data_IF_432122321755
#
_entry.id   IF_432122321755
#
_cell.length_a   1.000
_cell.length_b   1.000
_cell.length_c   1.000
_cell.angle_alpha   90.00
_cell.angle_beta   90.00
_cell.angle_gamma   90.00
#
_symmetry.space_group_name_H-M   'P 1'
#
loop_
_entity.id
_entity.type
_entity.pdbx_description
1 polymer ?
#
# COMPACT_ATOMS: atom_id res chain seq x y z
N UNK A 1 14.23 -8.83 -1.38
CA UNK A 1 15.18 -8.64 -1.25
C UNK A 1 15.22 -7.37 -1.01
N UNK A 2 16.31 -6.93 -0.34
CA UNK A 2 16.09 -5.65 0.35
C UNK A 2 16.39 -4.42 -0.27
N UNK A 3 16.01 -2.88 0.18
CA UNK A 3 16.07 -2.21 -1.41
C UNK A 3 17.40 -1.55 -0.87
N UNK A 4 18.21 -1.88 0.11
CA UNK A 4 19.97 -2.01 -0.10
C UNK A 4 20.50 -2.51 -0.96
N UNK A 5 19.48 -4.03 -1.03
CA UNK A 5 20.43 -5.07 -1.68
C UNK A 5 20.51 -4.69 -3.46
N UNK A 6 18.92 -3.80 -3.75
CA UNK A 6 18.96 -3.69 -5.29
C UNK A 6 19.61 -2.72 -5.56
N UNK A 7 19.77 -1.56 -4.27
CA UNK A 7 20.82 -0.25 -4.55
C UNK A 7 22.35 -0.62 -4.67
N UNK A 8 22.71 -1.01 -4.05
CA UNK A 8 24.48 -2.24 -4.23
C UNK A 8 24.27 -3.08 -5.77
N UNK A 9 23.24 -3.66 -6.07
CA UNK A 9 23.16 -3.92 -7.07
C UNK A 9 23.19 -2.88 -8.62
N UNK A 10 22.65 -1.80 -8.68
CA UNK A 10 22.32 -0.95 -9.59
C UNK A 10 23.67 0.09 -9.22
N UNK A 11 24.58 0.35 -8.01
CA UNK A 11 25.54 1.08 -8.14
C UNK A 11 26.94 0.05 -8.44
N UNK A 12 26.77 -1.47 -8.09
CA UNK A 12 27.74 -2.21 -8.44
C UNK A 12 27.80 -2.21 -10.31
N UNK A 13 26.67 -2.20 -10.79
CA UNK A 13 26.72 -2.46 -12.08
C UNK A 13 26.77 -1.13 -12.94
N UNK A 14 27.02 0.09 -12.06
CA UNK A 14 27.24 1.15 -13.15
C UNK A 14 28.47 2.03 -12.42
N UNK A 15 29.89 1.37 -12.47
CA UNK A 15 30.91 2.01 -11.97
C UNK A 15 30.86 3.62 -12.11
N UNK A 16 31.50 4.25 -11.48
CA UNK A 16 31.95 5.60 -11.60
C UNK A 16 32.97 5.93 -12.88
N UNK A 17 33.28 4.90 -13.68
CA UNK A 17 33.73 4.86 -15.13
C UNK A 17 32.36 4.78 -16.19
N UNK A 18 31.65 4.34 -15.95
CA UNK A 18 30.27 4.80 -16.51
C UNK A 18 29.85 5.76 -16.81
N UNK A 19 29.37 6.74 -15.21
CA UNK A 19 29.56 8.15 -15.27
C UNK A 19 30.64 9.02 -16.17
N UNK A 20 32.08 8.67 -15.89
CA UNK A 20 32.95 9.51 -16.22
C UNK A 20 33.17 9.69 -17.89
N UNK A 21 33.25 8.09 -18.60
CA UNK A 21 32.97 7.79 -19.88
C UNK A 21 32.06 8.91 -20.56
N UNK A 22 30.86 9.06 -20.48
CA UNK A 22 29.94 9.76 -21.12
C UNK A 22 30.06 11.44 -20.29
N UNK A 23 30.76 11.65 -19.57
CA UNK A 23 31.11 12.90 -19.24
C UNK A 23 32.13 13.38 -20.14
N UNK A 24 33.00 12.35 -20.44
CA UNK A 24 34.57 12.66 -21.00
C UNK A 24 33.71 13.10 -23.06
N UNK A 25 32.86 12.49 -23.04
CA UNK A 25 32.79 12.64 -24.56
C UNK A 25 31.66 13.51 -25.03
N UNK A 26 31.46 14.18 -24.02
CA UNK A 26 29.74 15.32 -24.03
C UNK A 26 30.11 17.24 -24.20
N UNK A 27 30.55 17.18 -24.90
CA UNK A 27 30.13 19.01 -25.28
C UNK A 27 28.74 19.01 -25.29
N UNK A 28 28.63 20.35 -26.00
CA UNK A 28 26.81 20.82 -26.48
C UNK A 28 26.09 19.72 -27.53
N UNK A 29 26.89 18.30 -27.89
CA UNK A 29 26.85 17.52 -29.29
C UNK A 29 25.46 17.04 -28.84
N UNK A 30 24.22 16.95 -29.55
CA UNK A 30 23.10 16.69 -29.69
C UNK A 30 22.87 15.61 -30.78
N UNK A 31 23.56 15.45 -32.07
CA UNK A 31 23.80 14.17 -32.78
C UNK A 31 25.54 13.79 -32.88
N UNK A 32 25.42 12.63 -33.54
CA UNK A 32 26.75 12.08 -33.76
C UNK A 32 26.43 11.67 -35.31
N UNK A 33 27.18 12.10 -36.32
CA UNK A 33 27.36 11.28 -37.29
C UNK A 33 28.17 10.41 -37.73
N UNK A 34 28.07 8.84 -38.16
CA UNK A 34 29.06 8.36 -38.13
C UNK A 34 28.99 7.90 -39.74
N UNK A 35 30.35 7.96 -40.11
CA UNK A 35 30.37 7.57 -41.80
C UNK A 35 31.56 6.76 -42.05
N UNK A 36 31.54 6.06 -43.27
CA UNK A 36 32.33 5.06 -43.68
C UNK A 36 33.45 5.44 -44.47
N UNK A 37 34.61 5.80 -44.77
CA UNK A 37 35.53 6.14 -45.83
C UNK A 37 36.17 5.05 -46.42
N UNK A 38 36.21 4.68 -47.75
CA UNK A 38 37.00 3.46 -48.76
C UNK A 38 37.11 4.91 -49.82
N UNK A 39 39.01 4.30 -49.76
CA UNK A 39 39.24 5.36 -51.09
C UNK A 39 40.38 4.19 -51.76
N UNK A 40 40.62 4.72 -52.92
CA UNK A 40 41.38 3.82 -53.76
C UNK A 40 42.60 3.58 -54.07
N UNK A 41 43.50 4.72 -52.80
CA UNK A 41 44.50 5.04 -52.81
C UNK A 41 45.02 4.91 -51.28
N UNK A 42 46.65 5.41 -50.85
CA UNK A 42 46.97 5.82 -49.42
C UNK A 42 46.68 7.08 -49.34
N UNK A 43 45.90 7.19 -48.43
CA UNK A 43 45.31 8.58 -47.62
C UNK A 43 45.51 8.82 -46.32
N UNK A 44 46.16 10.10 -45.80
CA UNK A 44 45.82 10.22 -44.30
C UNK A 44 45.22 11.07 -44.11
N UNK A 45 45.00 10.89 -42.49
CA UNK A 45 43.57 11.84 -41.77
C UNK A 45 43.82 13.59 -42.44
N UNK A 46 45.14 14.16 -42.81
CA UNK A 46 44.77 15.62 -42.85
C UNK A 46 44.25 15.62 -44.75
N UNK A 47 44.65 14.62 -45.62
CA UNK A 47 43.71 14.78 -46.35
C UNK A 47 42.37 14.66 -46.80
N UNK A 48 41.56 13.51 -45.75
CA UNK A 48 40.57 12.78 -45.08
C UNK A 48 39.49 14.90 -44.76
N UNK A 49 40.13 15.30 -43.79
CA UNK A 49 40.07 16.54 -43.07
C UNK A 49 39.64 17.55 -44.29
N UNK A 50 41.02 17.47 -44.96
CA UNK A 50 40.84 18.98 -46.32
C UNK A 50 39.78 18.52 -47.29
N UNK A 51 39.52 17.20 -47.67
CA UNK A 51 38.21 17.29 -48.60
C UNK A 51 36.88 17.65 -47.88
N UNK A 52 37.24 17.06 -46.76
CA UNK A 52 35.57 17.39 -45.59
C UNK A 52 35.73 19.13 -45.97
N UNK A 53 36.24 19.54 -45.77
CA UNK A 53 35.86 21.05 -45.45
C UNK A 53 35.72 21.68 -46.79
N UNK A 54 37.21 21.58 -47.89
CA UNK A 54 37.48 21.63 -48.94
C UNK A 54 35.81 21.65 -50.34
N UNK A 55 35.40 20.26 -50.05
CA UNK A 55 34.56 20.00 -50.76
C UNK A 55 33.03 20.07 -50.81
N UNK A 56 32.99 20.21 -49.24
CA UNK A 56 31.31 21.09 -48.91
C UNK A 56 31.52 22.32 -48.28
N UNK A 57 32.67 23.24 -48.49
CA UNK A 57 32.42 24.65 -48.84
C UNK A 57 31.92 25.03 -49.61
N UNK A 58 30.94 26.08 -49.75
CA UNK A 58 30.06 26.90 -50.77
C UNK A 58 28.92 25.87 -51.46
N UNK A 59 28.99 24.80 -51.05
CA UNK A 59 27.93 23.63 -51.56
C UNK A 59 26.38 24.06 -50.43
N UNK A 60 26.43 24.79 -49.38
CA UNK A 60 25.27 24.69 -48.86
C UNK A 60 25.36 26.28 -48.43
N UNK A 61 24.13 26.57 -47.60
CA UNK A 61 24.03 28.30 -47.58
C UNK A 61 25.40 28.49 -46.11
N UNK A 62 25.46 29.87 -45.90
CA UNK A 62 26.75 29.92 -45.25
C UNK A 62 26.30 29.40 -43.69
N UNK A 63 25.37 29.35 -42.85
CA UNK A 63 24.17 28.76 -42.23
C UNK A 63 25.00 27.50 -41.81
N UNK A 64 25.25 26.55 -42.30
CA UNK A 64 25.56 25.45 -42.45
C UNK A 64 27.39 24.81 -43.09
N UNK A 65 27.86 26.23 -42.92
CA UNK A 65 28.98 25.71 -43.66
C UNK A 65 29.79 24.68 -42.42
N UNK A 66 30.18 23.94 -43.07
CA UNK A 66 31.23 23.44 -42.08
C UNK A 66 32.73 23.81 -40.90
N UNK A 67 32.79 24.58 -41.82
CA UNK A 67 33.74 25.75 -41.09
C UNK A 67 33.56 26.64 -40.25
N UNK A 68 32.34 27.21 -40.76
CA UNK A 68 31.99 28.10 -39.51
C UNK A 68 31.08 27.28 -38.48
N UNK A 69 30.43 26.33 -38.37
CA UNK A 69 29.63 25.83 -37.60
C UNK A 69 30.90 25.42 -36.42
N UNK A 70 32.17 24.90 -37.06
CA UNK A 70 33.10 24.17 -36.16
C UNK A 70 33.52 25.46 -35.28
N UNK A 71 33.69 26.97 -36.10
CA UNK A 71 34.84 28.07 -35.22
C UNK A 71 33.11 28.91 -34.39
N UNK A 72 32.01 28.81 -34.57
CA UNK A 72 30.46 28.92 -33.70
C UNK A 72 30.84 27.74 -32.97
N UNK A 73 31.40 26.34 -32.84
CA UNK A 73 31.43 25.37 -31.82
C UNK A 73 29.87 24.46 -31.34
N UNK A 74 29.14 24.92 -33.30
CA UNK A 74 27.98 23.88 -33.61
C UNK A 74 27.99 22.53 -33.60
N UNK A 75 29.29 22.49 -34.37
CA UNK A 75 29.86 21.28 -34.93
C UNK A 75 31.39 21.31 -33.99
N UNK A 76 31.33 19.45 -33.50
CA UNK A 76 32.90 19.67 -33.06
C UNK A 76 33.93 18.89 -33.62
N UNK A 77 35.02 18.70 -32.69
CA UNK A 77 36.11 18.36 -33.49
C UNK A 77 35.52 17.12 -34.31
N UNK A 78 36.15 16.54 -36.08
CA UNK A 78 35.62 15.60 -36.86
C UNK A 78 36.91 14.73 -36.59
N UNK A 79 36.82 13.65 -36.01
CA UNK A 79 37.37 12.54 -35.44
C UNK A 79 37.83 11.60 -36.83
N UNK A 80 38.68 11.73 -37.17
CA UNK A 80 38.84 10.66 -38.88
C UNK A 80 39.78 9.44 -38.36
N UNK A 81 39.47 8.17 -38.59
CA UNK A 81 40.10 6.75 -38.17
C UNK A 81 40.34 6.72 -39.72
N UNK A 82 41.14 6.47 -40.33
CA UNK A 82 41.97 5.87 -41.05
C UNK A 82 42.86 4.51 -41.43
N UNK A 83 43.04 3.73 -42.64
CA UNK A 83 43.94 2.69 -41.96
C UNK A 83 44.40 2.40 -43.98
N UNK A 84 45.59 2.16 -44.04
CA UNK A 84 45.64 2.27 -45.32
C UNK A 84 46.41 0.71 -45.44
N UNK A 85 45.74 -0.29 -46.38
CA UNK A 85 46.32 -1.44 -46.17
C UNK A 85 46.14 -1.76 -47.99
N UNK A 86 47.32 -2.23 -48.18
CA UNK A 86 47.34 -3.22 -49.92
C UNK A 86 46.84 -2.39 -51.04
N UNK A 87 47.62 -1.10 -50.46
CA UNK A 87 47.19 0.54 -51.20
C UNK A 87 45.96 1.08 -51.46
N UNK A 88 44.95 0.71 -50.70
CA UNK A 88 43.49 1.23 -50.31
C UNK A 88 43.88 1.46 -49.15
N UNK A 89 42.79 2.57 -49.15
CA UNK A 89 42.54 3.03 -46.89
C UNK A 89 40.97 2.88 -47.10
N UNK A 90 40.77 2.53 -45.43
CA UNK A 90 39.26 2.34 -45.28
C UNK A 90 39.53 2.99 -43.80
N UNK A 91 38.39 3.76 -43.61
CA UNK A 91 38.34 4.20 -42.33
C UNK A 91 36.82 5.03 -42.32
N UNK A 92 36.57 5.29 -40.95
CA UNK A 92 35.36 6.00 -40.14
C UNK A 92 35.46 7.88 -39.70
N UNK A 93 34.78 8.28 -39.82
CA UNK A 93 34.49 9.73 -39.81
C UNK A 93 33.71 9.67 -38.93
N UNK A 94 33.38 10.57 -37.88
CA UNK A 94 33.00 10.96 -36.85
C UNK A 94 32.60 12.68 -36.32
N UNK A 95 31.27 12.86 -36.52
CA UNK A 95 30.97 14.16 -36.52
C UNK A 95 30.14 14.55 -35.99
N UNK A 96 30.78 15.52 -34.24
CA UNK A 96 30.01 15.36 -33.54
C UNK A 96 28.95 16.75 -34.08
N UNK A 97 27.74 16.22 -33.67
CA UNK A 97 26.67 17.81 -34.12
C UNK A 97 25.86 18.21 -32.89
N UNK A 98 25.90 19.80 -32.74
CA UNK A 98 25.04 20.50 -31.95
C UNK A 98 23.61 21.03 -32.52
N UNK A 99 23.40 21.00 -33.86
CA UNK A 99 22.27 21.31 -34.86
C UNK A 99 21.15 20.50 -34.72
N UNK A 100 20.01 20.89 -35.13
CA UNK A 100 18.91 20.30 -35.23
C UNK A 100 19.26 19.04 -36.12
N UNK A 101 18.28 18.33 -36.23
CA UNK A 101 17.90 17.11 -36.62
C UNK A 101 17.66 17.32 -38.44
N UNK A 102 17.09 18.43 -38.83
CA UNK A 102 17.45 18.76 -40.48
C UNK A 102 18.73 18.69 -40.46
N UNK A 103 18.92 20.03 -40.00
CA UNK A 103 20.44 20.84 -40.47
C UNK A 103 21.78 19.46 -40.42
N UNK A 104 21.86 18.52 -39.12
CA UNK A 104 22.18 17.52 -39.18
C UNK A 104 22.34 16.59 -40.60
N UNK A 105 20.89 16.18 -40.68
CA UNK A 105 20.77 14.99 -42.01
C UNK A 105 21.30 16.02 -43.20
N UNK A 106 20.89 16.99 -43.65
CA UNK A 106 21.89 17.82 -44.81
C UNK A 106 23.21 17.60 -44.61
N UNK A 107 23.78 18.36 -43.92
CA UNK A 107 25.10 17.92 -43.35
C UNK A 107 25.87 16.35 -43.95
N UNK A 108 25.30 15.69 -43.16
CA UNK A 108 25.38 14.12 -43.18
C UNK A 108 25.37 13.58 -44.66
N UNK A 109 24.19 13.98 -45.51
CA UNK A 109 23.86 14.32 -47.17
C UNK A 109 25.09 14.88 -47.81
N UNK A 110 25.50 15.94 -47.21
CA UNK A 110 26.49 16.66 -47.94
C UNK A 110 28.25 16.00 -47.54
N UNK A 111 28.29 15.10 -46.91
CA UNK A 111 29.66 14.10 -46.80
C UNK A 111 29.29 13.16 -47.48
N UNK A 112 28.59 12.54 -48.13
CA UNK A 112 28.27 11.60 -48.87
C UNK A 112 28.44 12.09 -50.38
N UNK A 113 28.45 13.64 -50.90
CA UNK A 113 28.96 13.91 -51.70
C UNK A 113 30.05 14.24 -52.32
N UNK A 114 31.40 13.37 -51.18
CA UNK A 114 32.42 13.70 -51.59
C UNK A 114 33.04 12.56 -52.46
N UNK A 115 33.84 12.67 -53.49
CA UNK A 115 33.87 11.68 -54.01
C UNK A 115 35.66 11.68 -54.43
N UNK A 116 36.24 12.51 -54.05
CA UNK A 116 37.57 13.03 -53.67
C UNK A 116 38.58 13.08 -52.68
N UNK A 117 39.54 12.56 -52.05
CA UNK A 117 40.39 12.96 -51.08
C UNK A 117 42.01 12.50 -51.40
N UNK A 118 42.41 13.92 -51.10
CA UNK A 118 43.74 13.68 -51.59
C UNK A 118 43.95 13.67 -53.28
N UNK A 119 45.03 12.79 -53.65
CA UNK A 119 44.91 12.34 -55.30
C UNK A 119 44.36 11.51 -55.49
N UNK A 120 43.04 10.68 -54.64
CA UNK A 120 42.78 9.33 -54.97
C UNK A 120 41.12 9.77 -54.85
N UNK A 121 40.59 8.71 -55.51
CA UNK A 121 38.81 8.70 -55.63
C UNK A 121 38.35 7.67 -54.03
N UNK A 122 37.48 8.44 -53.65
CA UNK A 122 37.21 8.19 -52.58
C UNK A 122 35.71 8.12 -52.76
N UNK A 123 34.90 7.31 -51.84
CA UNK A 123 33.77 7.19 -51.18
C UNK A 123 33.11 6.76 -50.04
N UNK A 124 32.24 7.96 -49.57
CA UNK A 124 31.93 8.53 -47.87
C UNK A 124 30.36 7.73 -48.14
N UNK A 125 30.44 7.01 -47.39
CA UNK A 125 28.49 6.17 -46.69
C UNK A 125 28.16 6.81 -45.51
N UNK A 126 27.19 7.60 -45.25
CA UNK A 126 26.66 7.56 -44.21
C UNK A 126 26.16 6.78 -43.19
N UNK A 127 26.58 5.61 -42.20
CA UNK A 127 25.96 4.36 -41.42
C UNK A 127 24.86 5.29 -40.71
N UNK A 128 25.26 5.70 -39.71
CA UNK A 128 24.26 6.43 -38.78
C UNK A 128 24.57 7.80 -38.35
N UNK A 129 23.36 8.20 -37.85
CA UNK A 129 23.13 9.61 -37.26
C UNK A 129 22.62 9.25 -35.61
N UNK A 130 23.08 9.17 -34.47
CA UNK A 130 22.96 8.56 -33.51
C UNK A 130 22.19 9.67 -32.46
N UNK A 131 21.22 9.86 -31.67
CA UNK A 131 20.81 10.66 -30.92
C UNK A 131 21.22 10.53 -29.50
N UNK A 132 22.77 11.38 -28.79
CA UNK A 132 23.38 11.20 -28.09
C UNK A 132 22.66 11.78 -26.55
N UNK A 133 21.09 12.26 -26.70
CA UNK A 133 20.27 12.87 -25.78
C UNK A 133 19.80 12.05 -25.46
N UNK A 134 19.29 10.92 -26.14
CA UNK A 134 18.49 9.79 -25.24
C UNK A 134 19.22 9.09 -24.32
N UNK A 135 20.53 8.88 -24.59
CA UNK A 135 21.79 8.25 -23.71
C UNK A 135 21.58 9.02 -22.54
N UNK A 136 22.04 10.41 -22.33
CA UNK A 136 22.10 11.47 -21.17
C UNK A 136 20.91 11.74 -20.80
N UNK A 137 19.34 11.73 -20.96
CA UNK A 137 18.33 11.86 -20.80
C UNK A 137 18.62 10.53 -19.26
N UNK A 138 19.05 8.74 -19.68
CA UNK A 138 19.11 8.13 -19.31
C UNK A 138 19.65 8.37 -17.93
N UNK A 139 20.88 8.83 -18.20
CA UNK A 139 22.11 8.75 -17.18
C UNK A 139 21.62 9.93 -16.01
N UNK A 140 20.87 11.49 -16.91
CA UNK A 140 20.35 12.16 -16.09
C UNK A 140 19.34 11.71 -15.04
N UNK A 141 18.15 10.98 -15.43
CA UNK A 141 17.56 10.24 -14.88
C UNK A 141 17.45 9.19 -13.61
N UNK A 142 19.35 8.20 -13.48
CA UNK A 142 19.69 7.33 -12.86
C UNK A 142 20.41 8.00 -12.34
N UNK A 143 21.16 9.17 -12.47
CA UNK A 143 21.59 9.78 -11.27
C UNK A 143 21.10 10.31 -10.13
N UNK A 144 19.73 11.42 -11.24
CA UNK A 144 18.54 11.93 -10.48
C UNK A 144 18.20 10.69 -9.24
N UNK A 145 17.76 9.84 -9.71
CA UNK A 145 17.69 8.72 -8.79
C UNK A 145 18.66 8.37 -7.48
N UNK A 146 19.61 8.58 -7.70
CA UNK A 146 20.61 8.53 -6.95
C UNK A 146 20.53 9.24 -5.65
N UNK A 147 20.74 10.69 -6.74
CA UNK A 147 20.90 11.59 -5.63
C UNK A 147 20.22 11.83 -4.52
N UNK A 148 18.25 11.27 -5.31
CA UNK A 148 17.12 11.82 -4.23
C UNK A 148 17.68 10.63 -3.14
N UNK A 149 17.91 9.33 -3.74
CA UNK A 149 17.82 8.13 -2.68
C UNK A 149 18.90 8.45 -1.36
N UNK A 150 20.07 9.33 -2.14
CA UNK A 150 21.29 9.74 -0.71
C UNK A 150 20.43 10.57 -0.04
N UNK A 151 19.80 12.23 -0.79
CA UNK A 151 19.52 13.18 -0.14
C UNK A 151 17.73 12.93 0.84
N UNK A 152 17.17 11.66 0.65
CA UNK A 152 16.43 10.90 1.52
C UNK A 152 17.08 10.48 2.78
N UNK A 153 18.51 9.50 2.49
CA UNK A 153 18.90 8.81 3.73
C UNK A 153 19.43 10.07 4.46
N UNK A 154 19.71 11.79 4.05
CA UNK A 154 20.35 12.53 4.44
C UNK A 154 19.24 13.65 5.77
N UNK A 155 17.86 13.11 5.19
CA UNK A 155 16.93 14.06 5.45
C UNK A 155 16.32 13.55 7.39
N UNK A 156 16.01 14.62 8.27
CA UNK A 156 15.06 14.33 9.28
C UNK A 156 13.89 13.63 8.86
N UNK A 157 13.11 12.99 10.02
CA UNK A 157 11.87 11.89 9.87
C UNK A 157 10.93 13.08 9.46
N UNK A 158 10.66 14.52 8.91
CA UNK A 158 9.48 15.14 8.79
C UNK A 158 9.21 15.08 7.23
N UNK A 159 10.36 14.97 6.43
CA UNK A 159 10.47 14.98 4.82
C UNK A 159 10.06 13.48 4.59
N UNK A 160 9.50 12.52 5.00
CA UNK A 160 9.49 11.32 4.60
C UNK A 160 8.29 11.12 3.97
N UNK A 161 6.78 11.72 4.88
CA UNK A 161 5.56 11.85 4.73
C UNK A 161 5.28 13.01 3.20
N UNK A 162 5.89 13.49 2.34
CA UNK A 162 5.88 14.28 1.76
C UNK A 162 6.87 13.39 0.22
N UNK A 163 7.35 13.05 0.07
CA UNK A 163 8.57 12.22 -0.37
C UNK A 163 7.53 11.13 -0.93
N UNK A 164 6.67 10.56 0.16
CA UNK A 164 5.79 9.62 -0.03
C UNK A 164 5.02 10.12 -1.05
N UNK A 165 4.18 11.03 -0.27
CA UNK A 165 3.22 11.68 -1.42
C UNK A 165 3.56 11.35 -3.07
N UNK A 166 5.05 12.28 -2.95
CA UNK A 166 5.38 12.09 -4.60
C UNK A 166 5.46 10.83 -5.27
N UNK A 167 6.04 9.92 -4.97
CA UNK A 167 6.49 8.81 -5.13
C UNK A 167 4.93 7.52 -5.10
N UNK A 168 4.05 8.46 -4.44
CA UNK A 168 3.03 7.62 -4.79
C UNK A 168 2.08 8.22 -5.79
N UNK A 169 2.13 9.36 -6.41
CA UNK A 169 1.78 10.26 -7.54
C UNK A 169 2.31 9.61 -8.67
N UNK A 170 3.49 9.29 -8.54
CA UNK A 170 4.26 8.37 -9.86
C UNK A 170 3.78 6.91 -9.73
N UNK A 171 3.77 6.28 -8.54
CA UNK A 171 3.14 4.68 -8.73
C UNK A 171 1.82 4.72 -8.64
N UNK A 172 0.95 5.50 -9.20
CA UNK A 172 -0.53 5.55 -9.71
C UNK A 172 -0.31 4.32 -10.84
N UNK A 173 0.18 2.96 -10.04
CA UNK A 173 -0.70 1.56 -11.30
C UNK A 173 -1.52 1.95 -11.72
N UNK A 174 -1.69 1.31 -12.79
CA UNK A 174 -3.13 2.27 -13.48
C UNK A 174 -4.01 1.07 -12.80
N UNK A 175 -4.98 1.63 -12.41
CA UNK A 175 -6.61 1.20 -11.47
C UNK A 175 -6.77 -0.01 -13.04
N UNK A 176 -6.84 -1.17 -12.65
CA UNK A 176 -7.12 -2.72 -13.59
C UNK A 176 -8.66 -2.23 -13.51
N UNK A 177 -9.33 -2.93 -14.34
CA UNK A 177 -10.81 -3.25 -14.21
C UNK A 177 -11.01 -5.00 -13.99
N UNK A 178 -11.50 -5.62 -12.90
CA UNK A 178 -12.40 -6.62 -12.23
C UNK A 178 -13.06 -7.75 -12.89
N UNK A 179 -12.80 -8.34 -12.89
CA UNK A 179 -14.32 -8.89 -13.53
C UNK A 179 -15.22 -8.95 -14.43
N UNK A 180 -16.14 -9.23 -14.83
CA UNK A 180 -17.32 -9.53 -15.72
C UNK A 180 -17.83 -8.03 -16.43
N UNK A 181 -18.43 -7.74 -14.93
CA UNK A 181 -18.28 -6.07 -14.74
C UNK A 181 -17.58 -5.37 -14.95
N UNK A 182 -16.56 -5.06 -15.04
CA UNK A 182 -15.08 -4.33 -15.50
C UNK A 182 -15.23 -3.34 -13.94
N UNK A 183 -15.18 -3.52 -12.71
CA UNK A 183 -15.22 -2.69 -11.73
C UNK A 183 -13.64 -2.43 -11.40
N UNK A 184 -13.71 -1.24 -11.32
CA UNK A 184 -12.20 -0.57 -10.84
C UNK A 184 -11.74 -1.43 -9.53
N UNK A 185 -10.45 -1.61 -10.04
CA UNK A 185 -9.56 -2.49 -8.88
C UNK A 185 -8.22 -2.12 -9.08
N UNK A 186 -7.69 -2.18 -7.65
CA UNK A 186 -6.19 -2.34 -7.24
C UNK A 186 -5.59 -3.37 -8.23
N UNK A 187 -4.17 -3.50 -8.61
CA UNK A 187 -3.23 -4.18 -9.48
C UNK A 187 -3.51 -5.52 -8.29
N UNK A 188 -3.34 -5.65 -7.04
CA UNK A 188 -3.03 -6.44 -6.62
C UNK A 188 -4.58 -7.77 -6.03
N UNK A 189 -5.66 -7.19 -6.44
CA UNK A 189 -6.80 -7.62 -6.15
C UNK A 189 -6.99 -9.07 -6.85
N UNK A 190 -6.24 -10.09 -8.01
CA UNK A 190 -6.17 -10.77 -8.48
C UNK A 190 -5.50 -12.02 -7.45
N UNK A 191 -4.31 -11.50 -6.85
CA UNK A 191 -3.32 -12.75 -5.59
C UNK A 191 -3.76 -12.15 -4.44
N UNK A 192 -4.12 -11.21 -3.58
CA UNK A 192 -4.57 -11.05 -2.69
C UNK A 192 -5.35 -12.33 -2.26
N UNK A 193 -5.29 -13.02 -0.94
CA UNK A 193 -5.90 -13.74 -0.21
C UNK A 193 -7.43 -12.91 0.47
N UNK A 194 -7.26 -11.52 0.65
CA UNK A 194 -7.90 -10.63 1.30
C UNK A 194 -8.20 -9.68 0.51
N UNK A 195 -9.41 -9.24 0.23
CA UNK A 195 -9.76 -7.76 -0.22
C UNK A 195 -10.52 -6.74 0.56
N UNK A 196 -10.72 -5.56 -0.04
CA UNK A 196 -11.16 -4.21 0.28
C UNK A 196 -12.14 -3.87 -0.32
N UNK A 197 -13.44 -3.83 -0.29
CA UNK A 197 -14.60 -3.82 -1.72
C UNK A 197 -15.21 -1.99 -0.73
N UNK A 198 -14.73 -0.99 -1.70
CA UNK A 198 -15.33 0.10 -1.73
C UNK A 198 -16.63 0.78 -2.51
N UNK A 199 -17.23 1.86 -2.69
CA UNK A 199 -17.89 2.28 -3.28
C UNK A 199 -17.83 2.54 -4.66
N UNK A 200 -16.60 3.72 -4.95
CA UNK A 200 -16.89 4.06 -5.93
C UNK A 200 -15.13 3.83 -6.73
N UNK A 201 -14.71 4.47 -7.49
CA UNK A 201 -13.32 4.51 -8.43
C UNK A 201 -12.26 5.58 -6.92
N UNK A 202 -12.95 6.28 -6.66
CA UNK A 202 -12.32 7.57 -5.72
C UNK A 202 -11.59 7.11 -4.79
N UNK A 203 -12.18 6.18 -4.14
CA UNK A 203 -11.97 5.32 -2.95
C UNK A 203 -10.48 4.71 -3.44
N UNK A 204 -10.72 4.19 -4.00
CA UNK A 204 -9.60 2.70 -4.93
C UNK A 204 -8.45 3.83 -5.10
N UNK A 205 -8.70 4.91 -5.96
CA UNK A 205 -7.34 5.68 -6.04
C UNK A 205 -7.18 6.41 -4.38
N UNK A 206 -7.42 6.71 -3.41
CA UNK A 206 -7.18 7.29 -2.24
C UNK A 206 -6.92 6.00 -1.18
N UNK A 207 -7.25 4.47 -2.01
CA UNK A 207 -6.44 3.34 -0.68
C UNK A 207 -5.08 3.14 -1.75
N UNK A 208 -5.11 3.39 -3.11
CA UNK A 208 -4.02 2.97 -3.75
C UNK A 208 -2.89 4.23 -3.27
N UNK A 209 -2.96 5.35 -3.12
CA UNK A 209 -2.42 6.34 -2.67
C UNK A 209 -1.58 5.91 -1.40
N UNK A 210 -2.07 5.64 -0.41
CA UNK A 210 -1.26 4.95 0.84
C UNK A 210 -0.99 3.93 0.42
N UNK A 211 -0.74 3.10 -0.51
CA UNK A 211 -0.33 2.09 -0.81
C UNK A 211 -0.77 0.53 -0.56
N UNK A 212 -2.40 0.36 -0.24
CA UNK A 212 -3.21 -0.20 -0.44
C UNK A 212 -3.80 -0.57 -1.46
N UNK A 213 -3.24 -2.27 -2.15
CA UNK A 213 -3.61 -2.44 -3.39
C UNK A 213 -4.41 -3.52 -3.58
N UNK A 214 -4.71 -3.78 -2.96
CA UNK A 214 -6.13 -5.13 -2.75
C UNK A 214 -7.38 -4.81 -2.98
N UNK A 215 -8.22 -3.47 -3.65
CA UNK A 215 -8.83 -2.46 -2.98
C UNK A 215 -10.28 -2.87 -4.60
N UNK A 216 -11.03 -3.04 -4.48
CA UNK A 216 -12.57 -3.40 -5.79
C UNK A 216 -13.56 -2.20 -5.63
N UNK A 217 -13.99 -1.59 -6.25
CA UNK A 217 -15.01 -0.87 -6.24
C UNK A 217 -16.47 -1.03 -6.68
N UNK A 218 -17.50 -1.18 -6.27
CA UNK A 218 -18.71 -1.46 -6.62
C UNK A 218 -19.59 -0.43 -7.49
N UNK A 219 -18.87 0.35 -7.76
CA UNK A 219 -19.59 1.70 -8.61
C UNK A 219 -21.25 1.72 -8.45
N UNK A 220 -21.88 2.50 -7.74
CA UNK A 220 -23.14 2.66 -7.08
C UNK A 220 -24.12 1.50 -6.63
N UNK A 221 -25.66 1.95 -6.89
CA UNK A 221 -26.41 0.89 -5.71
C UNK A 221 -26.81 -0.20 -6.80
N UNK A 222 -26.01 -0.61 -7.41
CA UNK A 222 -26.40 -2.20 -8.07
C UNK A 222 -25.34 -3.33 -7.83
N UNK A 223 -25.11 -3.79 -6.36
CA UNK A 223 -23.64 -4.66 -6.23
C UNK A 223 -23.71 -5.96 -7.08
N UNK A 224 -22.96 -5.91 -7.43
CA UNK A 224 -22.41 -6.70 -9.05
C UNK A 224 -22.52 -8.19 -8.42
N UNK A 225 -22.88 -8.92 -9.28
CA UNK A 225 -22.18 -10.69 -8.81
C UNK A 225 -20.91 -11.17 -8.70
N UNK A 226 -19.91 -9.79 -9.70
CA UNK A 226 -18.47 -10.26 -9.44
C UNK A 226 -18.30 -10.38 -7.97
N UNK A 227 -19.08 -9.39 -7.31
CA UNK A 227 -18.17 -9.87 -5.64
C UNK A 227 -18.84 -10.86 -4.86
N UNK A 228 -19.94 -11.21 -5.12
CA UNK A 228 -20.37 -12.58 -4.89
C UNK A 228 -19.67 -13.64 -4.85
N UNK A 229 -19.00 -13.84 -6.26
CA UNK A 229 -18.27 -14.91 -6.43
C UNK A 229 -16.55 -14.80 -6.45
N UNK A 230 -16.53 -13.22 -5.75
CA UNK A 230 -15.09 -13.08 -4.65
C UNK A 230 -15.01 -13.44 -3.50
N UNK A 231 -16.41 -12.97 -3.14
CA UNK A 231 -16.73 -13.50 -1.58
C UNK A 231 -16.42 -14.94 -0.69
N UNK A 232 -16.87 -16.11 -1.70
CA UNK A 232 -16.28 -17.14 -1.38
C UNK A 232 -14.60 -17.84 -1.36
N UNK A 233 -14.14 -16.95 -1.90
CA UNK A 233 -12.65 -17.61 -2.14
C UNK A 233 -12.01 -16.81 -1.42
N UNK A 234 -12.27 -15.27 -1.22
CA UNK A 234 -11.35 -14.24 -0.10
C UNK A 234 -11.85 -13.57 1.10
N UNK A 235 -11.19 -13.51 2.13
CA UNK A 235 -11.70 -12.60 3.10
C UNK A 235 -12.27 -11.27 2.69
N UNK A 236 -13.52 -10.74 3.10
CA UNK A 236 -14.18 -9.16 2.60
C UNK A 236 -14.34 -8.18 3.18
N UNK A 237 -13.40 -6.85 3.27
CA UNK A 237 -13.49 -5.95 4.04
C UNK A 237 -14.72 -4.72 3.87
N UNK A 238 -15.92 -4.68 3.92
CA UNK A 238 -16.47 -3.60 3.45
C UNK A 238 -15.80 -2.56 4.05
N UNK A 239 -15.65 -1.35 3.30
CA UNK A 239 -15.30 -0.24 3.52
C UNK A 239 -16.41 1.07 3.25
N UNK A 240 -17.16 1.53 4.11
CA UNK A 240 -18.36 2.48 3.50
C UNK A 240 -17.82 3.76 3.88
N UNK A 241 -18.54 4.88 3.22
CA UNK A 241 -18.84 5.93 4.06
C UNK A 241 -19.25 6.18 5.24
N UNK A 242 -19.02 7.32 5.57
CA UNK A 242 -19.51 8.16 7.23
C UNK A 242 -20.70 8.36 6.66
N UNK A 243 -21.86 8.17 6.11
CA UNK A 243 -23.13 8.59 5.90
C UNK A 243 -24.53 7.34 5.68
N UNK A 244 -25.48 8.10 5.01
CA UNK A 244 -26.19 7.34 4.70
C UNK A 244 -26.20 6.61 3.64
N UNK A 245 -25.23 6.86 2.17
CA UNK A 245 -24.98 6.08 1.42
C UNK A 245 -24.53 5.34 1.64
N UNK A 246 -23.53 4.99 2.41
CA UNK A 246 -22.51 3.96 2.76
C UNK A 246 -23.35 2.97 3.21
N UNK A 247 -24.17 3.39 4.26
CA UNK A 247 -25.23 2.67 4.96
C UNK A 247 -25.92 1.71 3.74
N UNK A 248 -26.26 2.19 2.99
CA UNK A 248 -27.37 1.78 1.93
C UNK A 248 -26.57 0.73 1.49
N UNK A 249 -25.63 0.88 0.65
CA UNK A 249 -24.63 -0.21 0.05
C UNK A 249 -24.11 -1.12 0.91
N UNK A 250 -23.53 -0.65 2.11
CA UNK A 250 -23.54 -2.05 3.17
C UNK A 250 -24.18 -2.59 3.25
N UNK A 251 -25.96 -2.23 3.79
CA UNK A 251 -27.13 -3.35 3.23
C UNK A 251 -27.15 -4.35 2.07
N UNK A 252 -26.53 -3.55 0.86
CA UNK A 252 -26.79 -4.18 -0.28
C UNK A 252 -25.71 -5.39 -0.37
N UNK A 253 -24.74 -5.01 -0.19
CA UNK A 253 -23.48 -6.01 -0.08
C UNK A 253 -23.66 -7.49 0.96
N UNK A 254 -24.40 -6.69 1.96
CA UNK A 254 -25.00 -7.83 3.31
C UNK A 254 -26.08 -8.69 2.39
N UNK A 255 -26.87 -8.66 1.41
CA UNK A 255 -27.82 -9.37 0.65
C UNK A 255 -26.96 -10.30 -0.35
N UNK A 256 -26.15 -9.91 -1.26
CA UNK A 256 -25.47 -10.72 -2.14
C UNK A 256 -24.33 -11.44 -2.01
N UNK A 257 -23.16 -10.51 -0.71
CA UNK A 257 -21.45 -11.51 -0.58
C UNK A 257 -21.73 -11.55 0.58
N UNK A 258 -20.72 -12.66 0.71
CA UNK A 258 -20.23 -12.87 2.07
C UNK A 258 -19.00 -12.03 2.71
N UNK A 259 -19.35 -11.16 3.75
CA UNK A 259 -18.79 -10.23 4.10
C UNK A 259 -18.14 -10.60 5.55
N UNK A 260 -16.91 -10.41 5.30
CA UNK A 260 -16.31 -11.10 7.31
C UNK A 260 -16.26 -9.65 7.75
N UNK A 261 -15.83 -8.67 7.72
CA UNK A 261 -15.23 -7.15 8.31
C UNK A 261 -16.62 -6.08 7.50
N UNK A 262 -16.32 -5.23 8.43
CA UNK A 262 -17.01 -3.74 8.31
C UNK A 262 -16.45 -2.69 8.82
N UNK A 263 -15.71 -1.64 8.10
CA UNK A 263 -15.13 -0.52 8.54
C UNK A 263 -15.87 0.45 7.91
N UNK A 264 -15.84 1.32 8.32
CA UNK A 264 -16.46 2.98 8.22
C UNK A 264 -15.36 3.87 8.43
N UNK A 265 -16.07 4.89 7.41
CA UNK A 265 -15.53 6.45 7.50
C UNK A 265 -15.93 7.03 8.63
N UNK A 266 -15.31 8.05 8.84
CA UNK A 266 -16.05 8.72 10.79
C UNK A 266 -17.37 9.93 10.05
N UNK A 267 -18.26 9.63 11.17
CA UNK A 267 -19.68 10.16 10.65
C UNK A 267 -19.47 11.55 9.54
N UNK A 268 -19.74 11.42 8.71
CA UNK A 268 -20.07 12.42 7.45
C UNK A 268 -18.75 12.31 6.76
N UNK A 269 -17.81 11.89 6.39
CA UNK A 269 -16.52 11.95 5.62
C UNK A 269 -16.70 10.66 4.85
N UNK A 270 -16.56 11.15 3.45
CA UNK A 270 -16.50 9.94 2.53
C UNK A 270 -14.52 9.34 2.54
N UNK A 271 -14.43 8.26 1.59
CA UNK A 271 -13.56 7.46 1.88
C UNK A 271 -12.13 7.98 1.20
N UNK A 272 -12.88 8.82 -0.08
CA UNK A 272 -12.24 9.49 -0.73
C UNK A 272 -11.53 10.51 0.06
N UNK A 273 -11.78 11.53 0.80
CA UNK A 273 -11.38 12.58 1.78
C UNK A 273 -10.62 11.90 3.09
N UNK A 274 -10.37 10.88 2.91
CA UNK A 274 -9.72 10.27 4.43
C UNK A 274 -8.20 10.59 3.84
N UNK A 275 -7.54 11.20 5.22
CA UNK A 275 -6.44 11.09 5.25
C UNK A 275 -5.64 9.18 5.76
N UNK A 276 -3.89 9.19 5.49
CA UNK A 276 -3.34 8.14 5.41
C UNK A 276 -3.65 7.86 7.03
N UNK A 277 -3.43 8.69 8.37
CA UNK A 277 -4.01 8.17 9.66
C UNK A 277 -5.28 7.96 9.97
N UNK A 278 -6.18 8.25 9.37
CA UNK A 278 -8.08 7.92 9.23
C UNK A 278 -8.35 6.49 8.80
N UNK A 279 -7.68 6.17 7.44
CA UNK A 279 -7.80 5.11 6.80
C UNK A 279 -7.43 3.61 7.09
N UNK A 280 -6.08 4.22 8.23
CA UNK A 280 -5.52 2.57 8.86
C UNK A 280 -6.15 3.09 10.28
N UNK A 281 -6.85 3.54 10.66
CA UNK A 281 -7.29 3.54 11.49
C UNK A 281 -8.69 3.20 11.88
N UNK A 282 -9.54 3.58 10.80
CA UNK A 282 -10.86 2.84 10.40
C UNK A 282 -10.60 1.46 9.70
N UNK A 283 -10.03 1.05 9.05
CA UNK A 283 -9.18 -0.59 8.73
C UNK A 283 -8.75 -1.28 9.95
N UNK A 284 -8.25 -0.33 11.06
CA UNK A 284 -7.73 -1.40 11.88
C UNK A 284 -9.21 -1.42 13.27
N UNK A 285 -9.82 -0.80 13.31
CA UNK A 285 -11.05 -0.54 13.70
C UNK A 285 -12.20 -1.49 13.28
N UNK A 286 -11.78 -2.05 12.66
CA UNK A 286 -12.79 -2.99 11.57
C UNK A 286 -13.67 -4.52 12.48
N UNK A 287 -15.02 -3.85 12.78
CA UNK A 287 -15.62 -5.27 13.47
C UNK A 287 -16.13 -6.09 12.14
N UNK A 288 -16.00 -7.00 13.08
CA UNK A 288 -16.52 -8.12 12.75
C UNK A 288 -18.17 -8.02 11.57
N UNK A 289 -18.78 -8.47 10.54
CA UNK A 289 -19.97 -8.37 9.84
C UNK A 289 -21.09 -8.57 11.04
N UNK A 290 -20.59 -9.92 11.68
CA UNK A 290 -22.21 -10.55 12.55
C UNK A 290 -22.44 -8.95 13.44
N UNK A 291 -21.06 -8.45 14.12
CA UNK A 291 -21.32 -7.22 15.16
C UNK A 291 -22.13 -6.40 14.48
N UNK A 292 -22.25 -6.16 13.34
CA UNK A 292 -22.47 -5.26 12.58
C UNK A 292 -23.97 -4.89 12.38
N UNK A 293 -24.45 -6.28 12.34
CA UNK A 293 -25.68 -6.88 11.51
C UNK A 293 -26.76 -6.78 12.98
N UNK A 294 -26.23 -7.73 13.88
CA UNK A 294 -26.95 -7.31 15.30
C UNK A 294 -27.15 -5.64 15.92
N UNK A 295 -26.21 -4.63 15.65
CA UNK A 295 -26.42 -3.47 16.23
C UNK A 295 -27.00 -2.16 15.35
N UNK A 296 -27.55 -2.97 13.86
CA UNK A 296 -27.97 -2.12 12.71
C UNK A 296 -29.34 -2.67 12.05
N UNK A 297 -29.03 -3.86 12.15
CA UNK A 297 -30.78 -4.50 11.22
C UNK A 297 -31.41 -4.98 12.16
N UNK A 298 -31.23 -5.66 13.57
CA UNK A 298 -32.13 -6.07 14.65
C UNK A 298 -32.86 -5.04 15.80
N UNK A 299 -32.44 -3.72 15.41
CA UNK A 299 -33.13 -2.49 16.32
C UNK A 299 -34.81 -2.37 15.20
N UNK A 300 -35.14 -2.84 16.16
CA UNK A 300 -36.81 -2.75 16.17
C UNK A 300 -37.16 -1.01 16.07
N UNK A 301 -37.79 -0.63 14.87
CA UNK A 301 -37.90 1.17 14.36
C UNK A 301 -39.29 1.19 14.89
N UNK A 302 -38.80 1.80 16.44
CA UNK A 302 -40.00 2.63 16.84
C UNK A 302 -40.14 3.98 16.63
N UNK A 303 -40.89 4.79 15.66
CA UNK A 303 -41.42 6.11 15.54
C UNK A 303 -40.66 6.73 16.31
N UNK A 304 -39.95 7.49 15.26
CA UNK A 304 -39.50 9.13 15.30
C UNK A 304 -40.77 9.97 14.96
N UNK A 305 -41.42 10.53 16.32
CA UNK A 305 -41.92 11.42 16.68
C UNK A 305 -41.37 12.85 17.56
N UNK A 306 -41.21 13.34 16.41
CA UNK A 306 -40.47 15.26 16.66
C UNK A 306 -40.95 15.83 18.08
N UNK A 307 -40.47 16.42 18.56
CA UNK A 307 -40.63 17.34 19.10
C UNK A 307 -39.02 18.26 19.18
N UNK A 308 -38.98 20.10 19.33
CA UNK A 308 -37.65 20.55 19.59
C UNK A 308 -37.74 21.24 20.50
N UNK A 309 -36.95 21.77 21.28
CA UNK A 309 -36.19 23.03 21.70
C UNK A 309 -35.34 23.02 22.71
N UNK A 310 -34.47 24.03 22.85
CA UNK A 310 -33.35 24.60 22.41
C UNK A 310 -33.01 25.00 24.56
N UNK A 311 -31.70 24.58 24.95
CA UNK A 311 -30.79 25.45 25.97
C UNK A 311 -31.05 25.35 27.18
N UNK A 312 -29.63 25.19 27.99
CA UNK A 312 -29.79 24.90 29.18
C UNK A 312 -29.18 26.18 30.17
N UNK A 313 -30.36 26.38 30.75
CA UNK A 313 -29.58 27.52 31.76
C UNK A 313 -29.31 27.22 33.16
N UNK A 314 -27.96 28.10 33.89
CA UNK A 314 -27.33 27.10 35.17
C UNK A 314 -28.83 27.55 36.23
N UNK A 315 -28.27 26.85 37.23
CA UNK A 315 -27.91 26.98 38.84
C UNK A 315 -28.20 25.98 39.61
N UNK A 316 -26.93 25.69 40.69
CA UNK A 316 -26.49 25.51 41.76
C UNK A 316 -27.34 24.47 42.59
N UNK A 317 -26.98 23.61 43.12
CA UNK A 317 -26.80 22.43 44.33
C UNK A 317 -27.22 23.58 45.61
N UNK A 318 -27.79 23.54 46.58
CA UNK A 318 -27.27 22.71 47.81
C UNK A 318 -28.57 23.64 48.55
N UNK A 319 -29.10 22.76 50.21
CA UNK A 319 -29.26 21.41 50.71
C UNK A 319 -29.99 21.65 51.53
N UNK A 320 -30.88 20.29 51.90
CA UNK A 320 -31.26 19.44 53.78
C UNK A 320 -32.75 19.69 53.76
N UNK A 321 -33.19 18.21 53.88
CA UNK A 321 -33.02 17.26 55.30
C UNK A 321 -33.76 15.81 54.89
N UNK A 322 -32.29 14.97 55.61
CA UNK A 322 -32.21 14.80 57.11
C UNK A 322 -33.47 13.66 57.75
N UNK A 323 -33.14 12.56 57.40
CA UNK A 323 -32.99 11.76 58.73
C UNK A 323 -32.65 10.26 58.68
N UNK A 324 -31.82 9.03 58.61
CA UNK A 324 -30.81 8.32 59.44
C UNK A 324 -31.61 7.78 60.37
N UNK A 325 -31.63 6.09 60.41
CA UNK A 325 -30.64 5.73 60.76
C UNK A 325 -30.50 4.46 59.90
N UNK A 326 -29.61 3.65 59.88
CA UNK A 326 -28.45 3.63 60.92
C UNK A 326 -28.91 1.98 61.69
N UNK A 327 -28.19 0.92 62.12
CA UNK A 327 -27.03 -0.03 61.67
C UNK A 327 -26.70 -1.51 61.62
N UNK A 328 -25.78 -2.37 61.09
CA UNK A 328 -24.79 -3.43 62.12
C UNK A 328 -25.75 -4.71 62.11
N UNK A 329 -24.80 -6.09 62.02
CA UNK A 329 -23.79 -6.74 61.41
C UNK A 329 -23.65 -7.64 62.45
N UNK A 330 -23.20 -9.20 61.33
CA UNK A 330 -22.40 -10.50 61.71
C UNK A 330 -23.55 -11.69 62.54
N UNK A 331 -22.93 -12.73 62.34
CA UNK A 331 -22.68 -13.63 61.74
C UNK A 331 -22.97 -14.83 61.36
N UNK A 332 -22.53 -15.64 60.84
CA UNK A 332 -22.91 -16.99 60.14
C UNK A 332 -23.34 -18.23 61.01
N UNK A 333 -24.19 -19.15 61.06
CA UNK A 333 -23.43 -20.68 61.11
C UNK A 333 -23.73 -21.32 59.94
N UNK A 334 -22.43 -22.69 59.96
CA UNK A 334 -22.28 -23.40 58.94
C UNK A 334 -23.42 -24.89 59.36
N UNK A 335 -23.27 -25.71 58.18
CA UNK A 335 -23.44 -26.89 58.49
C UNK A 335 -24.98 -27.70 57.67
N UNK A 336 -24.54 -28.82 57.35
CA UNK A 336 -23.98 -29.40 55.77
C UNK A 336 -25.01 -29.91 54.70
N UNK A 337 -24.30 -30.28 54.02
CA UNK A 337 -24.78 -31.09 52.35
C UNK A 337 -24.08 -31.36 51.25
N UNK A 338 -23.10 -32.52 51.43
CA UNK A 338 -22.71 -33.28 50.10
C UNK A 338 -22.28 -32.43 48.88
N UNK A 339 -21.02 -33.23 48.05
CA UNK A 339 -20.36 -32.87 47.43
C UNK A 339 -21.07 -31.84 45.91
N UNK A 340 -20.13 -30.45 46.39
CA UNK A 340 -20.53 -29.40 44.92
C UNK A 340 -20.89 -29.86 43.84
N UNK A 341 -21.52 -29.52 42.72
CA UNK A 341 -21.35 -29.75 41.55
C UNK A 341 -20.93 -28.54 41.13
N UNK A 342 -19.48 -28.40 39.81
CA UNK A 342 -18.73 -27.41 39.87
C UNK A 342 -19.57 -26.13 39.11
N UNK A 343 -21.18 -26.30 39.01
CA UNK A 343 -21.31 -25.09 38.41
C UNK A 343 -22.40 -24.05 38.79
N UNK A 344 -22.97 -24.66 40.17
CA UNK A 344 -23.56 -23.65 41.40
C UNK A 344 -22.54 -22.59 41.77
N UNK A 345 -21.44 -22.64 41.69
CA UNK A 345 -20.59 -21.36 42.18
C UNK A 345 -20.32 -20.05 41.41
N UNK A 346 -21.08 -20.30 40.53
CA UNK A 346 -20.72 -18.94 39.12
C UNK A 346 -22.26 -18.45 38.98
N UNK A 347 -23.29 -19.15 39.72
CA UNK A 347 -24.33 -18.81 38.79
C UNK A 347 -24.85 -17.39 39.21
N UNK A 348 -24.99 -16.82 40.58
CA UNK A 348 -25.14 -15.41 41.03
C UNK A 348 -24.66 -13.96 40.20
N UNK A 349 -23.29 -14.35 39.41
CA UNK A 349 -22.47 -13.73 38.55
C UNK A 349 -23.14 -14.17 37.33
N UNK A 350 -23.22 -15.37 36.92
CA UNK A 350 -23.98 -15.38 35.60
C UNK A 350 -25.09 -15.02 35.28
N UNK A 351 -26.63 -14.64 36.66
CA UNK A 351 -27.36 -14.31 36.29
C UNK A 351 -27.42 -12.64 35.86
N UNK A 352 -26.35 -12.06 36.53
CA UNK A 352 -26.35 -10.58 36.91
C UNK A 352 -25.25 -9.67 35.38
N UNK A 353 -24.74 -11.02 34.60
CA UNK A 353 -23.68 -10.70 34.06
C UNK A 353 -24.29 -10.24 32.32
N UNK A 354 -24.95 -10.71 31.73
CA UNK A 354 -25.59 -10.85 30.62
C UNK A 354 -26.24 -8.99 30.24
N UNK A 355 -25.83 -8.67 29.36
CA UNK A 355 -26.01 -7.21 28.74
C UNK A 355 -24.80 -5.73 29.46
N UNK A 356 -23.91 -6.50 30.44
CA UNK A 356 -23.13 -5.62 30.70
C UNK A 356 -21.68 -5.42 30.63
N UNK A 357 -21.26 -6.58 29.44
CA UNK A 357 -20.02 -6.47 29.00
C UNK A 357 -18.78 -6.08 30.07
N UNK A 358 -19.08 -7.11 31.15
CA UNK A 358 -18.30 -7.29 32.30
C UNK A 358 -17.43 -8.19 32.27
N UNK A 359 -16.56 -8.68 32.93
CA UNK A 359 -15.43 -9.71 33.10
C UNK A 359 -15.01 -9.81 34.66
N UNK A 360 -15.56 -11.26 35.14
CA UNK A 360 -14.58 -11.64 36.40
C UNK A 360 -14.11 -12.51 36.08
N UNK A 361 -12.79 -12.11 36.50
CA UNK A 361 -11.98 -13.33 37.26
C UNK A 361 -11.59 -13.55 38.72
N UNK A 362 -11.82 -15.04 38.58
CA UNK A 362 -12.06 -15.76 39.79
C UNK A 362 -11.27 -16.31 40.40
N UNK A 363 -11.02 -16.63 41.91
CA UNK A 363 -10.00 -17.12 43.15
C UNK A 363 -10.84 -19.15 42.94
N UNK A 364 -9.90 -19.72 43.15
CA UNK A 364 -10.01 -20.88 43.75
C UNK A 364 -11.57 -21.18 44.93
N UNK A 365 -11.93 -20.22 45.18
CA UNK A 365 -13.45 -20.03 46.30
C UNK A 365 -14.17 -19.67 45.23
N UNK A 366 -14.02 -18.48 44.14
CA UNK A 366 -15.27 -18.40 43.88
C UNK A 366 -15.30 -16.88 43.97
N UNK A 367 -14.21 -16.12 44.31
CA UNK A 367 -14.71 -14.54 44.88
C UNK A 367 -14.01 -14.35 43.56
N UNK A 368 -14.46 -12.73 43.50
CA UNK A 368 -14.14 -11.76 42.40
C UNK A 368 -12.64 -11.63 43.15
N UNK A 369 -11.70 -11.81 41.99
CA UNK A 369 -10.35 -10.57 41.95
C UNK A 369 -10.22 -9.66 41.16
N UNK A 370 -10.69 -9.80 39.75
CA UNK A 370 -10.54 -8.38 38.88
C UNK A 370 -11.78 -8.39 38.74
N UNK A 371 -12.57 -7.77 38.26
CA UNK A 371 -13.82 -6.68 37.40
C UNK A 371 -12.97 -6.08 36.60
N UNK A 372 -13.28 -6.83 34.85
CA UNK A 372 -13.25 -5.58 34.25
C UNK A 372 -13.73 -5.70 33.06
N UNK A 373 -13.75 -4.60 32.26
CA UNK A 373 -15.10 -4.98 30.67
C UNK A 373 -14.03 -6.08 30.05
N UNK A 374 -14.73 -6.74 28.91
CA UNK A 374 -14.52 -7.36 28.35
C UNK A 374 -13.77 -7.59 27.29
N UNK A 375 -13.72 -5.88 26.96
CA UNK A 375 -12.69 -5.18 25.77
C UNK A 375 -11.13 -5.55 26.70
N UNK A 376 -11.01 -5.40 27.87
CA UNK A 376 -9.70 -5.61 28.84
C UNK A 376 -9.30 -6.97 29.03
N UNK A 377 -10.15 -8.07 28.72
CA UNK A 377 -10.51 -9.75 29.74
C UNK A 377 -8.93 -10.12 29.09
N UNK A 378 -8.82 -9.74 27.99
CA UNK A 378 -7.08 -10.47 27.49
C UNK A 378 -5.76 -9.98 28.19
N UNK A 379 -6.09 -8.59 28.20
CA UNK A 379 -4.69 -8.08 29.22
C UNK A 379 -4.96 -8.87 30.66
N UNK A 380 -6.18 -8.59 31.17
CA UNK A 380 -6.45 -9.23 32.83
C UNK A 380 -6.28 -10.35 32.69
N UNK A 381 -6.48 -11.19 31.92
CA UNK A 381 -6.20 -12.42 32.10
C UNK A 381 -4.67 -12.96 32.02
N UNK A 382 -3.87 -12.19 31.06
CA UNK A 382 -2.17 -12.26 31.17
C UNK A 382 -1.40 -11.37 32.21
N UNK A 383 -1.93 -10.61 32.85
CA UNK A 383 -1.48 -9.95 34.15
C UNK A 383 -1.69 -9.90 35.46
N UNK A 384 -3.21 -10.89 35.34
CA UNK A 384 -3.08 -11.15 36.93
C UNK A 384 -2.72 -12.69 37.10
N UNK A 385 -2.63 -12.68 38.37
CA UNK A 385 -1.55 -13.70 38.80
C UNK A 385 -3.03 -14.53 39.96
N UNK A 386 -3.26 -15.97 39.77
CA UNK A 386 -3.65 -16.44 40.60
C UNK A 386 -5.32 -16.47 40.85
N UNK A 387 -5.73 -16.44 39.70
CA UNK A 387 -6.76 -16.87 39.23
C UNK A 387 -7.67 -18.54 38.91
N UNK A 388 -8.71 -18.98 39.07
CA UNK A 388 -8.94 -20.42 38.11
C UNK A 388 -10.16 -20.17 37.22
N UNK A 389 -10.83 -19.26 37.47
CA UNK A 389 -11.78 -18.96 36.57
C UNK A 389 -12.35 -17.87 36.04
N UNK A 390 -12.59 -17.53 34.76
CA UNK A 390 -13.23 -16.67 33.94
C UNK A 390 -14.35 -16.22 33.61
N UNK A 391 -15.35 -15.82 34.40
CA UNK A 391 -17.00 -15.43 33.49
C UNK A 391 -16.99 -14.19 33.06
N UNK A 392 -17.65 -14.29 31.83
CA UNK A 392 -17.47 -13.04 31.44
C UNK A 392 -18.67 -12.57 30.29
N UNK A 393 -19.52 -11.56 30.03
CA UNK A 393 -20.32 -11.68 28.83
C UNK A 393 -20.01 -11.05 27.70
N UNK A 394 -19.33 -12.47 27.58
CA UNK A 394 -18.89 -12.83 25.61
C UNK A 394 -19.30 -13.85 25.22
N UNK A 395 -18.66 -14.13 23.68
CA UNK A 395 -18.15 -15.08 23.07
C UNK A 395 -16.74 -16.07 23.62
N UNK A 396 -16.84 -17.29 24.38
CA UNK A 396 -15.16 -17.84 24.45
C UNK A 396 -15.11 -18.44 22.50
N UNK A 397 -13.62 -17.62 22.56
CA UNK A 397 -12.98 -17.67 21.42
C UNK A 397 -12.04 -18.39 21.73
N UNK A 398 -11.45 -19.31 20.35
CA UNK A 398 -9.96 -20.16 20.35
C UNK A 398 -8.86 -19.11 21.08
N UNK A 399 -8.88 -17.96 20.93
CA UNK A 399 -8.14 -16.98 21.77
C UNK A 399 -8.13 -17.02 22.74
N UNK A 400 -9.56 -16.97 23.47
CA UNK A 400 -9.22 -16.90 24.84
C UNK A 400 -9.12 -18.43 25.50
N UNK A 401 -9.81 -19.46 24.97
CA UNK A 401 -9.18 -20.80 25.10
C UNK A 401 -7.26 -21.06 25.06
N UNK A 402 -6.77 -20.40 24.71
CA UNK A 402 -5.65 -20.44 24.18
C UNK A 402 -4.68 -19.46 25.56
N UNK A 403 -5.11 -18.94 25.29
CA UNK A 403 -4.65 -17.80 26.86
C UNK A 403 -5.02 -18.52 28.22
N UNK A 404 -6.30 -19.47 27.91
CA UNK A 404 -6.90 -19.81 29.32
C UNK A 404 -5.65 -21.28 29.54
N UNK A 405 -5.53 -21.76 28.59
CA UNK A 405 -4.82 -22.91 28.19
C UNK A 405 -2.99 -22.49 29.02
N UNK A 406 -2.20 -21.72 28.55
CA UNK A 406 -1.21 -21.20 28.63
C UNK A 406 -1.35 -20.84 30.38
N UNK A 407 -2.37 -20.17 30.90
CA UNK A 407 -2.54 -19.55 31.92
C UNK A 407 -2.95 -20.94 33.16
N UNK A 408 -2.97 -22.01 32.62
CA UNK A 408 -3.72 -23.21 33.18
C UNK A 408 -4.89 -22.63 34.05
N UNK A 409 -5.79 -22.00 33.42
CA UNK A 409 -7.27 -21.68 34.17
C UNK A 409 -8.18 -22.98 34.06
N UNK A 410 -9.04 -23.12 34.92
CA UNK A 410 -9.83 -24.30 35.13
C UNK A 410 -11.12 -24.46 34.31
N UNK A 411 -11.74 -23.11 34.36
CA UNK A 411 -12.75 -22.69 33.77
C UNK A 411 -13.38 -21.23 33.47
N UNK A 412 -13.42 -20.83 31.58
CA UNK A 412 -13.70 -20.14 31.01
C UNK A 412 -15.21 -20.51 31.06
N UNK A 413 -16.15 -19.24 31.04
CA UNK A 413 -17.46 -19.64 30.91
C UNK A 413 -17.82 -17.68 30.19
N UNK A 414 -18.40 -17.95 29.03
CA UNK A 414 -18.93 -16.71 28.65
C UNK A 414 -20.38 -17.21 28.16
N UNK A 415 -21.37 -15.74 27.31
CA UNK A 415 -22.73 -16.30 27.35
C UNK A 415 -23.02 -17.34 26.19
N UNK A 416 -21.86 -17.42 25.24
CA UNK A 416 -22.01 -18.97 24.16
C UNK A 416 -20.48 -18.93 23.75
N UNK A 417 -20.55 -20.36 23.32
CA UNK A 417 -19.44 -21.02 22.84
C UNK A 417 -19.25 -20.54 21.15
N UNK A 418 -17.85 -20.03 20.90
CA UNK A 418 -17.50 -19.95 19.46
C UNK A 418 -16.83 -21.49 18.69
N UNK A 419 -16.30 -21.18 17.47
CA UNK A 419 -15.75 -22.29 17.07
C UNK A 419 -14.67 -22.76 17.74
N UNK A 420 -14.37 -23.55 18.43
CA UNK A 420 -12.91 -23.97 19.16
C UNK A 420 -12.76 -25.35 18.81
N UNK A 421 -11.63 -25.13 17.99
CA UNK A 421 -11.00 -26.20 17.37
C UNK A 421 -10.08 -27.28 18.07
N UNK A 422 -9.25 -26.48 19.60
CA UNK A 422 -8.38 -27.24 20.61
C UNK A 422 -8.85 -27.06 21.94
N UNK A 423 -9.15 -27.65 22.34
CA UNK A 423 -9.72 -27.75 23.91
C UNK A 423 -8.40 -28.16 24.57
N UNK A 424 -7.70 -27.67 25.47
CA UNK A 424 -6.92 -27.97 27.03
C UNK A 424 -7.46 -28.66 27.37
N UNK A 425 -6.85 -29.94 27.74
CA UNK A 425 -7.21 -30.79 28.68
C UNK A 425 -7.56 -30.58 30.24
N UNK A 426 -7.30 -29.63 30.74
CA UNK A 426 -7.64 -29.18 32.32
C UNK A 426 -8.22 -28.11 32.04
N UNK A 427 -9.30 -27.32 30.98
CA UNK A 427 -9.84 -26.47 30.58
C UNK A 427 -11.45 -26.76 30.54
N UNK A 428 -12.16 -26.59 31.47
CA UNK A 428 -13.36 -26.37 31.13
C UNK A 428 -14.36 -25.10 30.58
N UNK A 429 -14.58 -25.48 29.20
CA UNK A 429 -15.14 -23.94 28.60
C UNK A 429 -16.72 -24.42 29.05
N UNK A 430 -17.52 -23.04 29.05
CA UNK A 430 -18.90 -23.17 29.00
C UNK A 430 -19.76 -22.40 29.16
N UNK A 431 -20.89 -22.40 28.31
CA UNK A 431 -21.51 -21.22 27.95
C UNK A 431 -22.92 -20.86 29.22
N UNK A 432 -23.33 -20.45 28.95
CA UNK A 432 -24.82 -19.45 29.96
C UNK A 432 -25.99 -20.57 29.42
N UNK A 433 -26.20 -20.63 28.09
CA UNK A 433 -27.08 -21.45 27.68
C UNK A 433 -27.18 -22.99 27.98
N UNK A 434 -25.89 -23.38 28.68
CA UNK A 434 -25.71 -24.89 28.68
C UNK A 434 -25.87 -25.13 30.24
N UNK A 435 -26.78 -23.78 30.80
CA UNK A 435 -27.28 -23.57 32.24
C UNK A 435 -28.58 -24.20 32.05
N UNK A 436 -29.03 -23.06 30.70
CA UNK A 436 -30.78 -23.90 31.23
C UNK A 436 -30.96 -25.55 30.61
N UNK A 437 -30.33 -26.05 30.55
CA UNK A 437 -30.66 -27.22 30.47
C UNK A 437 -31.25 -27.85 29.19
N UNK A 438 -30.54 -27.75 27.89
CA UNK A 438 -30.87 -28.52 26.84
C UNK A 438 -28.88 -28.57 26.60
N UNK A 439 -28.99 -30.24 26.24
CA UNK A 439 -28.00 -30.88 25.71
C UNK A 439 -27.98 -31.05 24.39
N UNK A 440 -26.58 -30.14 23.54
CA UNK A 440 -25.75 -31.38 22.88
C UNK A 440 -24.59 -31.10 22.51
N UNK A 441 -24.08 -32.41 23.24
CA UNK A 441 -22.82 -33.13 22.51
C UNK A 441 -22.78 -33.48 21.30
N UNK A 442 -21.80 -33.27 20.87
CA UNK A 442 -21.08 -33.71 19.49
C UNK A 442 -19.61 -33.98 19.91
N UNK A 443 -19.28 -35.61 19.49
CA UNK A 443 -19.16 -36.11 19.03
C UNK A 443 -17.81 -36.01 18.22
N UNK A 444 -16.97 -37.14 18.77
CA UNK A 444 -15.39 -37.47 18.28
C UNK A 444 -14.87 -37.29 17.20
#
# INVERSE_FOLDING_TARGET
>A
MNDKDFIEDIVSKKTDDYFKEIKEEVGTTKYIIKAQISASGIVERPDVVGAIFGQTEGLLSDDLDLRELQKTGRIGRIRVNIVSKNGKSTGEIIVPSSLDKVETAILAASLETIDRVGPCNAKIDVKAIEDVRKSKRNYVIDRAKIILTTMVDEITPESQELTDEVKESVRMGEIKTFGDDKLPAGPNVDESDAIIVVEGRADVLNLLKIGIKNTIAVEGTSVSQTIAGVSHEKTVTAFVDGDRGGELILRELFQIAEIDYVARAPMGKEVEELTKKEIIKALRNKIPAEQWIVENLDKPKSEITSKPQQKPEERDFHPKQQHQHENHSHPEPVQPKKPYSDLDRFGEIIEKLPGTLDAYLLDADGNVKHKVSVRDLVDAMRYTEDYEAVVFDGVVTQRLVDIAGEKNVKFLVGVKTGNITKKPVNLKVLSFKEQTGEMEGVGV
#
